data_IF_280738140032
#
_entry.id   IF_280738140032
#
_cell.length_a   1.000
_cell.length_b   1.000
_cell.length_c   1.000
_cell.angle_alpha   90.00
_cell.angle_beta   90.00
_cell.angle_gamma   90.00
#
_symmetry.space_group_name_H-M   'P 1'
#
loop_
_entity.id
_entity.type
_entity.pdbx_description
1 polymer ?
#
# COMPACT_ATOMS: atom_id res chain seq x y z
N UNK A 1 -20.77 -5.13 6.97
CA UNK A 1 -19.70 -4.26 7.47
C UNK A 1 -19.40 -3.76 8.40
N UNK A 2 -19.21 -3.94 9.70
CA UNK A 2 -18.50 -2.82 10.71
C UNK A 2 -17.41 -1.78 9.94
N UNK A 3 -18.17 -0.52 10.57
CA UNK A 3 -17.18 0.84 9.93
C UNK A 3 -17.24 1.34 11.33
N UNK A 4 -16.07 2.06 11.40
CA UNK A 4 -15.39 2.84 12.33
C UNK A 4 -14.94 3.89 12.22
N UNK A 5 -15.12 5.40 12.73
CA UNK A 5 -14.41 6.61 12.22
C UNK A 5 -13.77 7.10 13.47
N UNK A 6 -13.12 7.42 12.79
CA UNK A 6 -11.71 8.44 14.10
C UNK A 6 -12.57 9.31 14.71
N UNK A 7 -12.97 10.04 16.13
CA UNK A 7 -13.56 10.86 16.27
C UNK A 7 -12.71 12.06 16.20
N UNK A 8 -13.23 13.07 15.53
CA UNK A 8 -11.98 14.31 15.00
C UNK A 8 -13.10 15.37 13.81
N UNK A 9 -12.25 16.07 13.02
CA UNK A 9 -12.79 16.98 11.94
C UNK A 9 -14.01 16.00 11.24
N UNK A 10 -14.60 16.75 11.13
CA UNK A 10 -16.01 16.20 9.74
C UNK A 10 -15.54 15.59 8.72
N UNK A 11 -15.81 14.25 8.32
CA UNK A 11 -15.57 13.79 7.08
C UNK A 11 -16.51 14.54 6.20
N UNK A 12 -14.98 14.55 5.25
CA UNK A 12 -15.80 15.23 3.50
C UNK A 12 -17.14 14.79 2.98
N UNK A 13 -17.31 15.27 2.00
CA UNK A 13 -18.59 14.44 1.50
C UNK A 13 -18.61 13.47 0.59
N UNK A 14 -17.26 13.48 -0.03
CA UNK A 14 -17.13 12.01 -0.70
C UNK A 14 -16.54 10.91 0.11
N UNK A 15 -15.96 11.16 1.71
CA UNK A 15 -15.68 10.13 2.85
C UNK A 15 -17.19 10.09 3.26
N UNK A 16 -18.17 10.57 3.27
CA UNK A 16 -19.52 10.67 3.78
C UNK A 16 -20.00 9.42 2.96
N UNK A 17 -19.84 9.97 1.58
CA UNK A 17 -20.70 8.75 0.27
C UNK A 17 -20.37 8.40 0.83
N UNK A 18 -18.41 7.35 0.81
CA UNK A 18 -18.00 6.31 0.55
C UNK A 18 -18.50 5.42 1.70
N UNK A 19 -18.58 6.09 3.41
CA UNK A 19 -18.86 5.09 4.50
C UNK A 19 -20.79 4.76 4.03
N UNK A 20 -21.23 5.28 3.68
CA UNK A 20 -22.44 5.50 3.48
C UNK A 20 -22.64 3.61 2.11
N UNK A 21 -21.70 3.84 1.36
CA UNK A 21 -21.09 2.54 0.52
C UNK A 21 -21.17 1.43 1.02
N UNK A 22 -19.76 1.67 2.16
CA UNK A 22 -19.67 0.37 2.97
C UNK A 22 -20.87 0.23 3.80
N UNK A 23 -21.33 0.83 4.05
CA UNK A 23 -22.83 0.41 5.49
C UNK A 23 -23.77 -0.22 4.66
N UNK A 24 -23.69 0.18 3.33
CA UNK A 24 -25.37 -0.11 2.41
C UNK A 24 -24.96 -1.84 1.95
N UNK A 25 -23.94 -2.37 2.00
CA UNK A 25 -23.37 -3.57 1.65
C UNK A 25 -23.12 -4.78 3.24
N UNK A 26 -23.99 -5.73 3.29
CA UNK A 26 -23.77 -6.29 4.39
C UNK A 26 -22.44 -7.64 3.45
N UNK A 27 -20.70 -6.82 4.39
CA UNK A 27 -20.08 -7.84 3.38
C UNK A 27 -19.39 -8.27 5.43
N UNK A 28 -18.79 -9.51 5.56
CA UNK A 28 -17.89 -9.50 6.66
C UNK A 28 -16.72 -8.58 6.13
N UNK A 29 -16.14 -7.32 7.12
CA UNK A 29 -15.01 -6.60 7.50
C UNK A 29 -15.39 -5.67 8.55
N UNK A 30 -14.18 -5.31 8.32
CA UNK A 30 -13.93 -3.92 9.46
C UNK A 30 -13.39 -2.81 8.44
N UNK A 31 -14.16 -1.90 8.61
CA UNK A 31 -13.66 -0.42 8.10
C UNK A 31 -13.02 0.21 8.75
N UNK A 32 -11.92 0.87 9.30
CA UNK A 32 -11.37 1.59 9.67
C UNK A 32 -11.14 3.51 8.80
N UNK A 33 -12.02 4.07 9.40
CA UNK A 33 -12.51 5.47 8.34
C UNK A 33 -11.38 6.44 9.14
N UNK A 34 -10.86 7.32 8.13
CA UNK A 34 -9.59 8.51 8.75
C UNK A 34 -8.71 8.25 9.78
N UNK A 35 -7.90 6.93 9.53
CA UNK A 35 -7.31 6.29 10.16
C UNK A 35 -6.07 6.95 9.89
N UNK A 36 -4.52 6.88 11.06
CA UNK A 36 -3.75 7.39 10.92
C UNK A 36 -3.02 6.29 11.23
N UNK A 37 -1.81 5.81 10.82
CA UNK A 37 -0.83 4.99 10.82
C UNK A 37 0.20 5.31 10.73
N UNK A 38 1.37 5.71 11.57
CA UNK A 38 2.86 6.28 12.08
C UNK A 38 2.33 7.93 12.34
N UNK A 39 3.01 8.47 10.84
CA UNK A 39 2.74 10.27 10.85
C UNK A 39 1.69 10.23 9.57
N UNK A 40 1.11 9.67 8.77
CA UNK A 40 -0.04 9.42 7.68
C UNK A 40 -1.27 9.55 8.46
N UNK A 41 -2.16 10.31 7.33
CA UNK A 41 -3.27 9.91 7.48
C UNK A 41 -3.61 9.17 6.44
N UNK A 42 -4.95 8.52 6.72
CA UNK A 42 -5.09 7.33 5.22
C UNK A 42 -6.31 7.76 5.42
N UNK A 43 -7.33 7.19 4.01
CA UNK A 43 -8.56 7.40 3.91
C UNK A 43 -9.26 6.58 4.72
N UNK A 44 -9.34 5.02 4.16
CA UNK A 44 -9.66 4.00 4.77
C UNK A 44 -8.41 2.69 5.25
N UNK A 45 -8.93 1.83 5.85
CA UNK A 45 -8.37 0.26 6.10
C UNK A 45 -9.42 -0.18 6.44
N UNK A 46 -9.55 -1.22 5.51
CA UNK A 46 -10.72 -2.24 5.21
C UNK A 46 -10.11 -3.23 5.29
N UNK A 47 -10.12 -4.14 6.64
CA UNK A 47 -9.92 -5.49 7.29
C UNK A 47 -11.10 -6.64 7.11
N UNK A 48 -10.54 -6.93 6.11
CA UNK A 48 -12.00 -8.60 5.76
C UNK A 48 -10.71 -9.79 6.65
N UNK A 49 -11.76 -11.18 6.73
CA UNK A 49 -10.97 -12.28 6.49
C UNK A 49 -9.75 -12.76 5.94
N UNK A 50 -9.61 -11.78 4.22
CA UNK A 50 -8.97 -12.80 3.28
C UNK A 50 -7.52 -11.49 3.57
N UNK A 51 -7.76 -10.30 3.69
CA UNK A 51 -6.87 -8.98 3.29
C UNK A 51 -7.08 -8.18 3.96
N UNK A 52 -6.02 -6.83 3.69
CA UNK A 52 -6.25 -5.82 4.40
C UNK A 52 -6.39 -4.63 2.88
N UNK A 53 -7.25 -3.93 2.91
CA UNK A 53 -7.04 -3.10 2.37
C UNK A 53 -6.33 -1.68 2.32
N UNK A 54 -5.85 -0.59 2.16
CA UNK A 54 -6.00 0.80 2.21
C UNK A 54 -6.43 1.76 1.46
N UNK A 55 -7.61 2.27 1.65
CA UNK A 55 -7.81 3.34 0.46
C UNK A 55 -7.49 4.70 0.47
N UNK A 56 -7.29 5.26 -0.40
CA UNK A 56 -7.79 6.46 -0.48
C UNK A 56 -8.62 7.08 -1.11
N UNK A 57 -9.72 8.34 -0.32
CA UNK A 57 -11.11 8.05 -0.97
C UNK A 57 -10.94 9.77 -1.50
N UNK A 58 -11.07 10.13 -2.83
CA UNK A 58 -11.29 11.35 -3.39
C UNK A 58 -12.83 11.72 -4.21
N UNK A 59 -13.23 13.00 -3.46
CA UNK A 59 -14.31 13.22 -4.52
C UNK A 59 -13.86 14.01 -5.48
N UNK A 60 -15.12 14.58 -6.34
CA UNK A 60 -14.67 15.40 -7.96
C UNK A 60 -15.40 16.72 -7.24
N UNK A 61 -14.39 17.25 -7.42
CA UNK A 61 -14.31 19.39 -7.39
C UNK A 61 -15.31 19.52 -8.92
N UNK A 62 -15.60 18.78 -9.95
CA UNK A 62 -16.57 19.19 -10.34
C UNK A 62 -17.03 17.84 -11.04
N UNK A 63 -18.73 17.69 -11.95
CA UNK A 63 -19.26 16.75 -12.40
C UNK A 63 -18.30 16.40 -13.56
N UNK A 64 -17.81 15.25 -13.83
CA UNK A 64 -16.72 14.28 -15.23
C UNK A 64 -17.59 13.29 -15.31
N UNK A 65 -18.49 13.06 -16.80
CA UNK A 65 -18.47 11.67 -16.93
C UNK A 65 -17.55 11.43 -18.25
N UNK A 66 -17.66 10.60 -17.95
CA UNK A 66 -16.54 9.50 -19.47
C UNK A 66 -15.70 8.64 -18.78
N UNK A 67 -14.88 8.46 -20.12
CA UNK A 67 -14.03 7.57 -19.82
C UNK A 67 -12.55 8.05 -19.01
N UNK A 68 -12.22 6.99 -17.56
CA UNK A 68 -11.39 7.14 -17.18
C UNK A 68 -10.07 6.69 -17.45
N UNK A 69 -8.88 7.21 -17.76
CA UNK A 69 -7.39 7.21 -18.61
C UNK A 69 -6.87 7.27 -17.26
N UNK A 70 -5.37 6.11 -17.15
CA UNK A 70 -4.70 6.43 -16.35
C UNK A 70 -3.27 6.74 -16.79
N UNK A 71 -2.02 7.21 -17.60
CA UNK A 71 -1.41 7.14 -18.66
C UNK A 71 -0.24 8.21 -17.54
N UNK A 72 0.93 7.50 -17.85
CA UNK A 72 2.19 7.97 -16.69
C UNK A 72 1.90 9.03 -15.83
N UNK A 73 1.30 8.40 -14.80
CA UNK A 73 0.93 9.51 -13.70
C UNK A 73 -0.25 10.52 -13.65
N UNK A 74 -0.53 10.82 -15.14
CA UNK A 74 -1.80 11.52 -15.51
C UNK A 74 -2.96 10.98 -15.75
N UNK A 75 -4.02 11.46 -14.72
CA UNK A 75 -5.20 11.00 -14.78
C UNK A 75 -6.20 11.69 -15.68
N UNK A 76 -7.06 11.38 -16.48
CA UNK A 76 -7.74 12.18 -17.40
C UNK A 76 -9.42 11.33 -17.13
N UNK A 77 -10.44 12.16 -17.63
CA UNK A 77 -11.47 11.91 -17.96
C UNK A 77 -11.78 12.56 -19.39
N UNK A 78 -12.13 11.31 -20.11
CA UNK A 78 -12.39 11.61 -21.77
C UNK A 78 -11.28 12.73 -22.06
N UNK A 79 -9.98 12.62 -21.84
CA UNK A 79 -8.90 13.45 -22.22
C UNK A 79 -8.93 14.95 -21.95
N UNK A 80 -9.84 15.10 -20.47
CA UNK A 80 -9.41 16.52 -19.75
C UNK A 80 -9.06 16.05 -18.54
N UNK A 81 -8.07 16.44 -17.67
CA UNK A 81 -7.55 16.65 -16.69
C UNK A 81 -8.88 16.22 -15.19
N UNK A 82 -8.57 14.90 -14.56
CA UNK A 82 -9.16 14.90 -13.62
C UNK A 82 -9.20 15.63 -12.65
N UNK A 83 -10.35 16.23 -12.18
CA UNK A 83 -10.24 17.18 -11.22
C UNK A 83 -11.06 16.71 -9.77
N UNK A 84 -10.19 16.69 -8.57
CA UNK A 84 -10.31 15.84 -7.20
C UNK A 84 -10.76 17.40 -6.82
N UNK A 85 -11.49 17.25 -5.21
CA UNK A 85 -11.39 17.90 -4.63
C UNK A 85 -10.54 17.85 -3.31
N UNK A 86 -9.69 18.91 -3.06
CA UNK A 86 -8.38 18.76 -2.24
C UNK A 86 -7.14 18.87 -3.13
N UNK A 87 -6.63 17.75 -3.06
CA UNK A 87 -5.48 17.17 -3.43
C UNK A 87 -5.36 17.40 -5.46
N UNK A 88 -4.34 17.42 -5.86
CA UNK A 88 -3.85 17.14 -6.98
C UNK A 88 -4.15 15.59 -7.34
N UNK A 89 -4.59 15.36 -8.91
CA UNK A 89 -4.67 13.76 -8.83
C UNK A 89 -2.85 13.37 -9.24
N UNK A 90 -2.21 13.93 -9.40
CA UNK A 90 -0.77 14.05 -9.43
C UNK A 90 -0.47 13.35 -7.73
N UNK A 91 0.49 12.02 -7.70
CA UNK A 91 0.26 11.41 -6.42
C UNK A 91 0.00 11.00 -5.54
N UNK A 92 -1.60 10.60 -6.09
CA UNK A 92 -2.02 9.97 -5.52
C UNK A 92 -1.90 8.47 -5.26
N UNK A 93 -0.90 7.97 -6.68
CA UNK A 93 -0.54 6.51 -7.07
C UNK A 93 0.28 6.69 -5.49
N UNK A 94 1.37 7.87 -5.34
CA UNK A 94 2.14 7.57 -4.91
C UNK A 94 1.73 7.65 -2.86
N UNK A 95 0.69 8.30 -2.88
CA UNK A 95 0.45 8.48 -1.30
C UNK A 95 -0.37 7.06 -0.90
N UNK A 96 -1.02 6.07 -1.90
CA UNK A 96 -1.86 5.10 -1.41
C UNK A 96 -0.46 4.01 -1.41
N UNK A 97 0.31 4.51 -2.08
CA UNK A 97 1.83 3.16 -1.66
C UNK A 97 2.78 3.38 -0.59
N UNK A 98 3.18 4.73 -0.17
CA UNK A 98 3.57 4.78 1.17
C UNK A 98 2.56 4.28 2.40
N UNK A 99 0.51 4.86 2.00
CA UNK A 99 -0.34 3.92 2.80
C UNK A 99 -0.02 2.87 3.51
N UNK A 100 -0.08 1.86 2.13
CA UNK A 100 0.51 0.44 2.08
C UNK A 100 1.26 0.18 2.54
N UNK A 101 2.90 0.97 2.35
CA UNK A 101 4.01 0.14 3.27
C UNK A 101 3.81 0.83 4.62
N UNK A 102 3.32 1.68 5.20
CA UNK A 102 2.97 2.11 6.35
C UNK A 102 2.17 1.24 6.98
N UNK A 103 1.14 0.51 6.95
CA UNK A 103 0.51 -0.43 6.91
C UNK A 103 1.08 -1.98 7.41
N UNK A 104 1.64 -2.36 5.89
CA UNK A 104 2.70 -3.04 6.59
C UNK A 104 3.81 -3.42 7.42
N UNK A 105 4.56 -1.93 7.35
CA UNK A 105 5.50 -1.73 9.06
C UNK A 105 5.12 -2.31 10.32
N UNK A 106 3.78 -1.66 9.92
CA UNK A 106 3.27 -1.56 11.61
C UNK A 106 2.80 -3.14 11.73
N UNK A 107 2.13 -3.84 10.99
CA UNK A 107 1.62 -4.96 10.59
C UNK A 107 3.08 -6.05 11.29
N UNK A 108 4.08 -5.74 10.34
CA UNK A 108 5.33 -6.40 10.71
C UNK A 108 5.88 -6.06 12.07
N UNK A 109 5.92 -4.79 12.95
CA UNK A 109 6.18 -4.50 14.13
C UNK A 109 5.67 -5.55 15.04
N UNK A 110 4.42 -5.55 14.91
CA UNK A 110 3.66 -6.39 15.40
C UNK A 110 3.19 -7.86 15.23
N UNK A 111 4.70 -8.12 14.60
CA UNK A 111 4.66 -9.91 14.44
C UNK A 111 3.34 -10.52 13.40
N UNK A 112 2.75 -9.66 12.78
CA UNK A 112 1.86 -10.34 12.04
C UNK A 112 2.08 -10.59 10.38
N UNK A 113 1.32 -10.86 10.24
CA UNK A 113 1.47 -11.19 7.98
C UNK A 113 1.27 -10.27 7.97
N UNK A 114 1.82 -9.45 6.97
CA UNK A 114 1.85 -8.59 6.42
C UNK A 114 1.19 -8.35 4.53
N UNK A 115 1.58 -9.80 3.66
CA UNK A 115 1.50 -10.05 2.66
C UNK A 115 0.22 -9.82 1.76
N UNK A 116 -0.98 -10.24 2.81
CA UNK A 116 -2.01 -9.37 2.38
C UNK A 116 -2.48 -8.14 2.56
N UNK A 117 -1.76 -7.22 2.61
CA UNK A 117 -2.05 -5.69 2.32
C UNK A 117 -1.85 -5.60 0.85
N UNK A 118 -3.39 -4.47 0.54
CA UNK A 118 -3.21 -4.15 -0.66
C UNK A 118 -3.81 -2.46 -0.88
N UNK A 119 -3.59 -1.81 -1.61
CA UNK A 119 -4.18 -0.55 -1.95
C UNK A 119 -5.19 -0.10 -3.01
N UNK A 120 -6.30 0.67 -2.77
CA UNK A 120 -6.88 0.78 -3.61
C UNK A 120 -7.38 2.80 -3.22
N UNK A 121 -7.31 3.65 -4.82
CA UNK A 121 -8.11 4.99 -4.71
C UNK A 121 -9.07 4.91 -5.45
N UNK A 122 -10.10 4.90 -3.85
CA UNK A 122 -11.52 5.27 -4.27
C UNK A 122 -12.29 6.67 -5.02
N UNK A 123 -12.73 6.70 -6.28
CA UNK A 123 -13.32 7.90 -6.82
C UNK A 123 -14.67 8.07 -6.96
N UNK A 124 -15.29 8.93 -6.45
CA UNK A 124 -16.30 9.21 -5.55
C UNK A 124 -16.99 10.93 -6.33
N UNK A 125 -17.68 10.07 -7.25
CA UNK A 125 -18.41 10.65 -8.63
C UNK A 125 -19.61 11.63 -8.03
N UNK A 126 -19.92 12.46 -8.09
CA UNK A 126 -21.22 12.78 -8.24
C UNK A 126 -22.68 11.99 -8.61
N UNK A 127 -23.83 11.79 -7.78
CA UNK A 127 -25.23 11.01 -7.99
C UNK A 127 -25.30 11.45 -9.82
N UNK A 128 -25.38 10.28 -10.47
CA UNK A 128 -25.92 10.27 -11.79
C UNK A 128 -24.80 11.06 -12.64
N UNK A 129 -23.19 11.13 -12.29
CA UNK A 129 -22.03 10.88 -13.18
C UNK A 129 -21.62 9.85 -13.21
N UNK A 130 -21.30 9.73 -14.83
CA UNK A 130 -20.88 7.71 -15.01
C UNK A 130 -19.09 7.69 -15.80
N UNK A 131 -18.73 7.26 -14.41
CA UNK A 131 -17.03 6.93 -15.12
C UNK A 131 -16.86 5.75 -15.43
N UNK A 132 -16.26 5.34 -16.16
CA UNK A 132 -16.09 3.92 -16.50
C UNK A 132 -14.23 3.40 -16.85
N UNK A 133 -13.75 2.70 -17.17
CA UNK A 133 -13.84 1.33 -16.18
C UNK A 133 -14.13 1.74 -14.99
N UNK A 134 -15.42 0.76 -14.11
CA UNK A 134 -15.50 1.06 -13.11
C UNK A 134 -14.38 0.90 -12.14
N UNK A 135 -13.22 -0.19 -12.89
CA UNK A 135 -12.08 -0.60 -12.17
C UNK A 135 -11.07 -0.24 -12.69
N UNK A 136 -10.11 0.25 -12.34
CA UNK A 136 -8.55 0.15 -13.42
C UNK A 136 -7.44 -0.27 -12.38
N UNK A 137 -6.34 -1.60 -12.76
CA UNK A 137 -5.22 -1.44 -12.15
C UNK A 137 -4.08 -0.43 -12.44
N UNK A 138 -3.62 0.16 -11.59
CA UNK A 138 -2.41 0.60 -11.24
C UNK A 138 -1.15 0.26 -11.64
N UNK A 139 -1.51 -0.67 -10.60
CA UNK A 139 0.05 -1.57 -10.45
C UNK A 139 -0.20 -3.36 -9.79
N UNK A 140 0.46 -4.35 -9.75
CA UNK A 140 -0.08 -4.83 -8.92
C UNK A 140 -0.57 -4.97 -7.73
N UNK A 141 -1.22 -4.92 -6.98
CA UNK A 141 -1.86 -5.00 -5.61
C UNK A 141 -2.33 -3.40 -5.64
N UNK A 142 -2.31 -2.52 -6.63
CA UNK A 142 -3.06 -1.20 -6.69
C UNK A 142 -4.21 -1.36 -7.84
N UNK A 143 -5.16 -0.65 -7.48
CA UNK A 143 -6.11 -0.47 -7.78
C UNK A 143 -6.83 1.16 -8.06
N UNK A 144 -7.67 1.66 -8.98
CA UNK A 144 -8.43 2.53 -9.04
C UNK A 144 -9.88 2.28 -8.97
N UNK A 145 -11.13 2.43 -8.01
CA UNK A 145 -12.17 2.16 -8.18
C UNK A 145 -13.26 3.44 -8.70
N UNK A 146 -14.12 3.58 -8.85
CA UNK A 146 -15.39 4.26 -9.04
C UNK A 146 -16.11 3.30 -8.07
N UNK A 147 -16.68 4.36 -7.11
CA UNK A 147 -18.01 4.26 -6.45
C UNK A 147 -18.84 5.39 -5.84
N UNK A 148 -20.19 5.19 -6.03
CA UNK A 148 -21.04 5.84 -5.17
C UNK A 148 -22.19 5.13 -4.46
N UNK A 149 -22.95 5.78 -3.65
CA UNK A 149 -24.28 4.98 -3.28
C UNK A 149 -24.89 4.33 -3.63
N UNK A 150 -24.93 4.71 -4.95
CA UNK A 150 -26.16 4.36 -6.48
C UNK A 150 -25.31 3.30 -7.14
N UNK A 151 -24.07 3.25 -7.50
CA UNK A 151 -22.89 2.20 -8.31
C UNK A 151 -21.65 2.07 -7.21
N UNK A 152 -21.53 0.94 -6.49
CA UNK A 152 -20.79 0.60 -5.42
C UNK A 152 -20.56 -1.16 -5.74
N UNK A 153 -21.03 -1.23 -7.42
CA UNK A 153 -20.90 -2.66 -7.36
C UNK A 153 -19.38 -3.39 -7.41
N UNK A 154 -18.94 -2.04 -8.23
CA UNK A 154 -17.61 -2.86 -8.67
C UNK A 154 -16.33 -2.35 -7.17
N UNK A 155 -16.72 -2.10 -6.29
CA UNK A 155 -16.12 -1.81 -4.75
C UNK A 155 -16.37 -3.00 -3.95
N UNK A 156 -17.70 -3.46 -4.11
CA UNK A 156 -17.63 -4.55 -3.37
C UNK A 156 -17.20 -5.91 -4.04
N UNK A 157 -17.09 -6.04 -5.07
CA UNK A 157 -16.32 -7.18 -6.04
C UNK A 157 -15.17 -6.96 -5.69
N UNK A 158 -14.47 -6.21 -5.70
CA UNK A 158 -13.01 -5.62 -5.23
C UNK A 158 -12.68 -6.25 -3.67
N UNK A 159 -13.37 -6.00 -2.51
CA UNK A 159 -13.31 -6.16 -1.57
C UNK A 159 -13.50 -7.37 -0.91
N UNK A 160 -14.67 -8.28 -1.50
CA UNK A 160 -14.94 -9.46 -1.52
C UNK A 160 -14.27 -10.23 -2.76
N UNK A 161 -13.22 -9.99 -3.27
CA UNK A 161 -12.64 -10.69 -4.42
C UNK A 161 -11.20 -10.54 -4.54
N UNK A 162 -10.68 -10.37 -2.84
CA UNK A 162 -9.64 -11.06 -2.00
C UNK A 162 -9.85 -12.17 -1.48
N UNK A 163 -11.15 -12.82 -1.81
CA UNK A 163 -11.82 -14.38 -1.74
C UNK A 163 -10.63 -15.13 -2.81
N UNK A 164 -10.13 -15.29 -3.15
CA UNK A 164 -8.62 -16.20 -3.98
C UNK A 164 -8.25 -16.97 -2.47
N UNK A 165 -7.30 -15.91 -1.50
CA UNK A 165 -6.51 -16.79 -0.51
C UNK A 165 -7.32 -17.60 1.00
N UNK A 166 -6.60 -18.45 1.79
CA UNK A 166 -6.72 -18.49 2.90
C UNK A 166 -7.81 -17.77 4.30
N UNK A 167 -8.64 -17.89 4.58
CA UNK A 167 -9.34 -16.96 5.54
C UNK A 167 -8.30 -16.82 6.65
N UNK A 168 -7.23 -15.78 6.33
CA UNK A 168 -6.58 -15.72 7.37
C UNK A 168 -6.24 -14.47 8.68
N UNK A 169 -7.36 -13.72 8.42
CA UNK A 169 -7.61 -12.70 9.90
C UNK A 169 -8.75 -13.12 10.67
N UNK A 170 -8.37 -13.58 11.50
CA UNK A 170 -9.31 -13.91 12.81
C UNK A 170 -9.48 -13.07 13.74
N UNK A 171 -10.79 -13.10 14.30
CA UNK A 171 -11.36 -12.04 15.29
C UNK A 171 -9.90 -11.68 16.42
N UNK A 172 -9.01 -12.38 16.64
CA UNK A 172 -7.82 -11.80 17.67
C UNK A 172 -6.92 -11.26 16.65
N UNK A 173 -6.74 -12.11 15.61
CA UNK A 173 -6.22 -11.38 14.89
C UNK A 173 -6.15 -9.70 14.45
N UNK A 174 -7.23 -9.63 14.06
CA UNK A 174 -7.93 -8.48 13.82
C UNK A 174 -7.91 -7.16 14.65
N UNK A 175 -7.94 -7.74 15.73
CA UNK A 175 -7.80 -6.34 16.90
C UNK A 175 -6.65 -6.20 17.32
N UNK A 176 -5.48 -7.30 16.93
CA UNK A 176 -4.17 -6.95 17.06
C UNK A 176 -4.06 -6.48 16.36
N UNK A 177 -4.53 -5.97 15.05
CA UNK A 177 -4.15 -5.33 13.87
C UNK A 177 -4.80 -3.77 14.27
N UNK A 178 -5.86 -3.96 14.96
CA UNK A 178 -6.73 -2.54 15.39
C UNK A 178 -5.32 -2.14 16.58
N UNK A 179 -5.08 -2.76 17.29
CA UNK A 179 -3.49 -1.83 18.44
C UNK A 179 -2.55 -1.70 17.50
N UNK A 180 -1.76 -2.43 16.49
CA UNK A 180 -0.79 -2.15 15.58
C UNK A 180 -0.81 -0.78 14.72
N UNK A 181 -2.45 -0.34 14.34
CA UNK A 181 -2.28 0.48 13.64
C UNK A 181 -2.55 1.74 15.00
N UNK A 182 -2.95 1.92 16.01
CA UNK A 182 -2.72 2.69 17.01
C UNK A 182 -4.33 2.73 17.03
N UNK A 183 -5.00 2.10 16.58
CA UNK A 183 -6.58 2.54 16.72
C UNK A 183 -7.15 1.73 17.73
N UNK A 184 -7.17 0.98 18.90
CA UNK A 184 -7.27 0.13 19.48
C UNK A 184 -8.57 0.53 20.48
N UNK A 185 -8.56 1.69 20.64
CA UNK A 185 -9.82 2.57 21.12
C UNK A 185 -11.11 2.71 20.09
N UNK A 186 -11.00 2.41 19.02
CA UNK A 186 -11.98 2.19 17.87
C UNK A 186 -12.31 0.35 17.22
N UNK A 187 -11.81 -0.38 18.13
CA UNK A 187 -11.90 -1.59 17.65
C UNK A 187 -13.00 -2.20 18.07
N UNK A 188 -13.81 -2.88 17.31
CA UNK A 188 -15.15 -3.41 17.73
C UNK A 188 -14.74 -4.63 18.75
N UNK A 189 -15.56 -4.97 19.64
CA UNK A 189 -15.41 -6.15 20.03
C UNK A 189 -15.72 -7.19 19.69
N UNK A 190 -14.83 -8.39 20.41
CA UNK A 190 -15.15 -9.53 20.15
C UNK A 190 -16.47 -10.25 19.62
N UNK A 191 -17.47 -9.93 20.02
CA UNK A 191 -19.08 -10.23 19.96
C UNK A 191 -19.42 -9.86 18.43
N UNK A 192 -18.86 -8.57 18.59
CA UNK A 192 -19.54 -7.50 17.07
C UNK A 192 -19.03 -8.02 15.71
N UNK A 193 -17.53 -8.34 16.41
CA UNK A 193 -16.58 -9.53 15.11
C UNK A 193 -17.12 -10.95 14.78
N UNK A 194 -17.48 -11.69 15.59
CA UNK A 194 -18.22 -12.74 15.56
C UNK A 194 -19.79 -12.48 15.12
N UNK A 195 -20.17 -11.89 15.15
CA UNK A 195 -21.76 -11.42 14.78
C UNK A 195 -21.73 -10.91 12.95
N UNK A 196 -20.43 -10.50 12.80
CA UNK A 196 -20.28 -9.70 11.42
C UNK A 196 -19.56 -11.07 10.53
N UNK A 197 -18.92 -11.79 11.28
CA UNK A 197 -18.80 -13.27 10.39
C UNK A 197 -17.38 -13.56 10.60
N UNK A 198 -16.43 -12.66 11.53
CA UNK A 198 -15.28 -13.00 11.27
C UNK A 198 -14.91 -14.70 12.24
N UNK A 199 -14.03 -15.78 11.89
CA UNK A 199 -13.95 -16.90 12.36
C UNK A 199 -12.90 -16.40 13.74
N UNK A 200 -13.37 -16.98 14.95
CA UNK A 200 -12.50 -17.00 16.05
C UNK A 200 -11.47 -18.01 16.34
N UNK A 201 -11.08 -19.05 15.22
CA UNK A 201 -10.58 -19.61 15.43
C UNK A 201 -9.17 -19.50 14.26
N UNK A 202 -8.13 -19.56 14.25
CA UNK A 202 -7.22 -20.10 13.07
C UNK A 202 -7.68 -21.46 12.17
N UNK A 203 -7.70 -21.11 10.91
CA UNK A 203 -7.81 -22.47 10.14
C UNK A 203 -6.55 -23.00 10.46
N UNK A 204 -6.93 -24.68 11.46
CA UNK A 204 -5.94 -25.72 11.21
C UNK A 204 -4.88 -25.28 10.10
N UNK A 205 -3.36 -25.59 10.15
CA UNK A 205 -2.55 -25.87 9.20
C UNK A 205 -2.98 -26.61 8.10
N UNK A 206 -3.00 -26.73 6.85
CA UNK A 206 -2.91 -27.24 5.91
C UNK A 206 -2.52 -28.76 6.00
N UNK A 207 -3.02 -29.85 5.94
CA UNK A 207 -2.44 -31.30 6.30
C UNK A 207 -0.88 -31.03 5.36
N UNK A 208 0.33 -31.02 6.05
CA UNK A 208 1.31 -31.17 5.22
C UNK A 208 1.19 -32.62 4.46
N UNK A 209 1.32 -32.51 3.17
CA UNK A 209 1.08 -33.84 2.37
C UNK A 209 2.26 -34.58 2.76
N UNK A 210 1.94 -35.84 3.36
CA UNK A 210 2.62 -36.97 3.67
C UNK A 210 3.69 -37.08 2.83
N UNK A 211 4.75 -36.57 2.82
CA UNK A 211 6.02 -37.39 1.83
C UNK A 211 6.12 -38.24 2.24
N UNK A 212 6.22 -38.92 0.79
CA UNK A 212 6.24 -40.34 0.35
C UNK A 212 7.57 -40.70 0.99
N UNK A 213 7.56 -41.64 2.38
CA UNK A 213 8.67 -42.30 2.43
C UNK A 213 9.08 -43.05 1.48
N UNK A 214 10.15 -42.19 0.82
CA UNK A 214 10.78 -43.22 -0.32
C UNK A 214 11.21 -44.46 0.49
N UNK A 215 10.80 -45.55 0.94
CA UNK A 215 11.76 -46.74 1.72
C UNK A 215 12.49 -46.84 0.55
N UNK A 216 13.83 -46.81 1.08
CA UNK A 216 15.27 -46.76 0.10
C UNK A 216 14.90 -48.21 0.37
N UNK A 217 14.85 -49.15 -0.66
CA UNK A 217 14.71 -50.28 -0.71
C UNK A 217 16.48 -50.58 -0.68
N UNK A 218 16.75 -51.68 0.58
CA UNK A 218 18.33 -51.35 0.42
C UNK A 218 18.84 -51.44 -0.68
N UNK A 219 19.82 -50.28 -1.03
CA UNK A 219 20.69 -50.49 -2.24
C UNK A 219 21.53 -51.04 -1.93
N UNK A 220 22.08 -52.17 -2.67
CA UNK A 220 23.25 -52.85 -2.50
C UNK A 220 24.05 -51.98 -2.56
N UNK A 221 25.14 -52.40 -1.72
CA UNK A 221 26.27 -50.83 -2.20
C UNK A 221 26.44 -51.29 -3.51
N UNK A 222 27.00 -49.95 -4.00
CA UNK A 222 27.55 -50.05 -5.33
C UNK A 222 29.09 -50.84 -5.41
N UNK A 223 29.38 -51.68 -6.73
CA UNK A 223 30.47 -51.81 -6.87
C UNK A 223 31.89 -50.49 -7.02
N UNK A 224 32.46 -50.77 -6.07
CA UNK A 224 33.59 -49.48 -6.18
C UNK A 224 33.71 -49.17 -7.48
N UNK A 225 33.86 -47.86 -7.44
CA UNK A 225 34.00 -47.11 -8.72
C UNK A 225 35.73 -46.74 -9.48
N UNK A 226 35.98 -47.17 -10.25
CA UNK A 226 37.63 -46.65 -10.88
C UNK A 226 37.55 -45.11 -10.23
N UNK A 227 38.86 -45.07 -9.77
CA UNK A 227 38.56 -43.54 -9.82
C UNK A 227 38.49 -42.60 -10.93
N UNK A 228 38.13 -42.19 -11.86
CA UNK A 228 37.87 -41.34 -12.76
C UNK A 228 38.68 -40.23 -13.12
N UNK A 229 39.19 -40.12 -13.85
CA UNK A 229 40.50 -38.81 -14.36
C UNK A 229 40.38 -37.54 -14.62
N UNK A 230 38.69 -37.47 -14.78
CA UNK A 230 38.20 -35.95 -14.61
C UNK A 230 38.36 -35.18 -14.36
N UNK A 231 38.31 -35.58 -12.71
CA UNK A 231 38.07 -34.16 -11.44
C UNK A 231 39.55 -33.66 -11.14
N UNK A 232 40.12 -33.33 -12.36
CA UNK A 232 41.90 -32.71 -11.99
C UNK A 232 41.53 -31.42 -12.68
N UNK A 233 40.74 -30.99 -13.61
CA UNK A 233 40.73 -29.43 -14.08
C UNK A 233 39.77 -28.47 -13.40
N UNK A 234 38.70 -28.67 -12.90
CA UNK A 234 37.73 -27.78 -12.15
C UNK A 234 38.17 -26.93 -10.96
N UNK A 235 39.08 -27.68 -10.42
CA UNK A 235 40.01 -27.23 -9.00
C UNK A 235 40.85 -25.34 -9.54
N UNK A 236 41.71 -25.64 -10.64
CA UNK A 236 42.30 -24.66 -10.72
C UNK A 236 41.69 -23.66 -11.46
N UNK A 237 40.20 -23.98 -12.16
CA UNK A 237 39.86 -22.58 -12.81
C UNK A 237 39.57 -21.55 -11.69
N UNK A 238 38.48 -22.38 -10.98
CA UNK A 238 37.62 -21.49 -9.52
C UNK A 238 38.76 -20.61 -9.46
N UNK A 239 39.69 -21.12 -8.83
CA UNK A 239 40.91 -20.44 -8.64
C UNK A 239 41.33 -19.36 -9.24
N UNK A 240 41.42 -19.57 -10.20
CA UNK A 240 42.50 -18.97 -11.10
C UNK A 240 41.05 -17.38 -11.15
N UNK A 241 39.98 -17.19 -11.78
CA UNK A 241 38.71 -16.55 -11.19
C UNK A 241 38.32 -15.88 -10.40
N UNK A 242 38.51 -15.89 -9.09
CA UNK A 242 38.88 -16.07 -7.79
C UNK A 242 39.81 -14.78 -8.01
N UNK A 243 41.09 -15.37 -7.79
CA UNK A 243 42.29 -14.20 -7.99
C UNK A 243 42.00 -13.29 -9.16
N UNK A 244 41.18 -13.37 -9.85
CA UNK A 244 41.34 -12.07 -11.24
C UNK A 244 40.31 -10.67 -11.01
N UNK A 245 39.12 -11.80 -9.89
CA UNK A 245 38.08 -10.99 -9.69
C UNK A 245 39.04 -9.79 -8.47
N UNK A 246 39.32 -10.43 -7.47
CA UNK A 246 40.15 -9.95 -6.22
C UNK A 246 41.36 -9.13 -7.00
N UNK A 247 41.62 -9.05 -8.21
CA UNK A 247 43.10 -7.83 -8.89
C UNK A 247 42.06 -7.05 -9.22
N UNK A 248 40.85 -7.07 -10.43
CA UNK A 248 40.54 -6.07 -10.29
C UNK A 248 39.91 -4.92 -9.34
N UNK A 249 39.48 -5.66 -8.48
CA UNK A 249 39.05 -4.49 -7.46
C UNK A 249 40.00 -3.73 -6.88
N UNK A 250 41.28 -4.16 -6.39
CA UNK A 250 42.77 -3.49 -6.00
C UNK A 250 43.20 -2.87 -7.58
N UNK A 251 42.64 -3.16 -8.89
CA UNK A 251 43.21 -2.01 -9.64
C UNK A 251 41.88 -0.59 -10.31
N UNK A 252 40.38 -0.97 -9.12
CA UNK A 252 39.70 0.00 -9.12
C UNK A 252 40.21 0.96 -7.68
N UNK A 253 40.54 0.31 -6.87
CA UNK A 253 40.76 0.97 -5.58
C UNK A 253 41.98 1.98 -5.86
N UNK A 254 42.96 1.18 -7.03
CA UNK A 254 44.08 2.13 -7.25
C UNK A 254 44.01 3.21 -7.90
N UNK A 255 43.11 3.13 -8.52
CA UNK A 255 42.80 4.29 -9.37
C UNK A 255 41.89 5.09 -8.85
N UNK A 256 41.11 5.28 -8.21
CA UNK A 256 40.31 5.98 -7.34
C UNK A 256 41.14 6.47 -6.32
N UNK A 257 42.39 5.90 -5.50
CA UNK A 257 43.44 6.95 -4.93
C UNK A 257 44.17 7.74 -5.66
N UNK A 258 44.72 7.47 -6.82
CA UNK A 258 45.23 7.86 -7.58
C UNK A 258 44.73 9.55 -8.11
N UNK A 259 43.75 9.25 -7.91
CA UNK A 259 42.61 10.44 -8.75
C UNK A 259 42.21 11.03 -7.27
N UNK A 260 42.59 11.00 -6.36
CA UNK A 260 42.34 11.45 -4.94
C UNK A 260 43.38 12.34 -4.10
N UNK A 261 44.45 13.11 -5.72
CA UNK A 261 45.06 14.05 -5.20
C UNK A 261 44.83 15.69 -4.54
N UNK A 262 44.77 15.78 -3.09
CA UNK A 262 44.10 16.21 -2.64
C UNK A 262 44.49 17.94 -3.53
N UNK A 263 43.81 18.70 -3.59
CA UNK A 263 43.44 20.27 -4.45
C UNK A 263 43.52 21.25 -3.12
N UNK A 264 43.99 22.31 -2.62
CA UNK A 264 44.34 22.81 -1.78
C UNK A 264 43.22 23.97 -1.81
N UNK A 265 41.86 24.59 -0.87
CA UNK A 265 40.68 25.47 -0.70
C UNK A 265 41.18 26.00 -0.67
N UNK A 266 41.36 27.80 -1.74
CA UNK A 266 41.80 28.90 -0.98
C UNK A 266 40.47 29.44 -0.75
N UNK A 267 39.93 29.49 0.85
CA UNK A 267 39.43 30.54 1.38
C UNK A 267 39.50 32.06 0.98
N UNK A 268 38.41 32.59 -0.08
CA UNK A 268 37.63 33.42 0.28
C UNK A 268 36.45 33.87 0.87
N UNK A 269 36.42 34.39 1.57
CA UNK A 269 35.16 35.40 2.27
C UNK A 269 34.01 36.00 1.06
N UNK A 270 32.67 36.02 1.05
CA UNK A 270 31.99 37.28 0.91
C UNK A 270 30.24 37.20 1.28
N UNK A 271 30.88 37.62 2.76
CA UNK A 271 29.34 37.92 3.36
C UNK A 271 28.04 38.70 2.15
N UNK A 272 27.20 38.37 2.31
CA UNK A 272 26.13 39.47 1.13
C UNK A 272 25.10 39.62 1.88
N UNK A 273 24.35 40.08 2.74
CA UNK A 273 23.09 40.46 3.71
C UNK A 273 22.19 40.93 2.81
N UNK A 274 21.53 40.40 2.21
CA UNK A 274 20.11 40.44 1.63
C UNK A 274 19.03 41.07 2.71
N UNK A 275 18.92 41.95 2.84
CA UNK A 275 17.16 43.05 3.94
C UNK A 275 15.98 42.26 3.09
N UNK A 276 15.05 41.59 3.77
CA UNK A 276 14.02 40.78 3.22
C UNK A 276 12.95 42.53 3.44
N UNK A 277 12.25 43.12 2.50
CA UNK A 277 10.87 44.18 3.08
C UNK A 277 9.98 42.97 3.37
N UNK A 278 9.45 43.14 4.21
CA UNK A 278 7.95 43.38 4.70
C UNK A 278 6.61 43.60 3.58
N UNK A 279 6.04 43.33 2.91
CA UNK A 279 4.78 44.06 2.70
C UNK A 279 3.98 43.76 3.46
N UNK A 280 3.26 44.67 3.95
CA UNK A 280 1.84 45.16 4.78
C UNK A 280 0.83 44.65 4.45
N UNK A 281 -0.08 43.56 4.50
CA UNK A 281 -1.65 43.48 4.53
C UNK A 281 -2.69 43.77 3.35
N UNK A 282 -3.38 42.22 2.75
CA UNK A 282 -4.52 42.80 2.68
C UNK A 282 -5.05 41.38 3.08
N UNK A 283 -6.08 40.95 3.70
CA UNK A 283 -6.80 39.66 4.58
C UNK A 283 -7.94 39.74 3.63
N UNK A 284 -7.73 38.84 2.13
CA UNK A 284 -9.30 38.76 1.70
C UNK A 284 -9.92 37.90 2.46
N UNK A 285 -11.44 38.30 2.88
CA UNK A 285 -11.92 37.47 3.69
C UNK A 285 -12.59 36.67 2.86
N UNK A 286 -12.55 35.49 2.80
CA UNK A 286 -12.90 34.52 1.82
C UNK A 286 -14.66 34.06 2.19
N UNK A 287 -15.66 34.56 1.35
CA UNK A 287 -16.95 33.94 1.82
C UNK A 287 -16.97 32.52 1.38
N UNK A 288 -17.63 31.74 1.81
CA UNK A 288 -17.82 30.58 1.86
C UNK A 288 -19.52 30.59 1.05
N UNK A 289 -20.05 29.36 0.43
CA UNK A 289 -21.33 29.53 0.32
C UNK A 289 -22.11 28.52 1.44
N UNK A 290 -23.19 29.50 1.65
CA UNK A 290 -23.88 29.01 2.66
C UNK A 290 -23.83 30.10 4.26
N UNK A 291 -23.38 31.13 3.77
CA UNK A 291 -23.09 32.17 4.44
C UNK A 291 -23.88 33.36 4.49
N UNK A 292 -25.10 34.03 5.70
CA UNK A 292 -25.70 34.94 5.19
C UNK A 292 -25.53 36.53 5.61
N UNK A 293 -24.44 36.44 6.29
CA UNK A 293 -24.26 37.62 6.91
C UNK A 293 -22.04 38.19 6.30
N UNK A 294 -21.89 37.65 5.35
CA UNK A 294 -21.01 38.03 4.81
C UNK A 294 -20.69 38.22 3.37
#
# INVERSE_FOLDING_TARGET
MLVRIRPGPELAGAEREFVDCLRAYPSTGLALVDCRVGDRRLGAVVVTPRGITVIEVKGFRRRQSGLLSLAAGTWTISDNPLELAGDPAAGLTDQVEHGVHAVRVALEQALQDSRHVSGAVVLVPYRGVVVRPARTALRPGLDVLVANTVDAHELRVYLEGFSAGPRAWTIDRVLNTCTALGVADLAPSKAELAEDGFDGNRPAPAPIPAQPRRFAEPVAPPPPAEPSRRGKLVGPIVFAAALLGVFVVFLVVGQALLRDAPTPRSTTETTTTTRVIVPTTQRQVECFPFQTEC
#
